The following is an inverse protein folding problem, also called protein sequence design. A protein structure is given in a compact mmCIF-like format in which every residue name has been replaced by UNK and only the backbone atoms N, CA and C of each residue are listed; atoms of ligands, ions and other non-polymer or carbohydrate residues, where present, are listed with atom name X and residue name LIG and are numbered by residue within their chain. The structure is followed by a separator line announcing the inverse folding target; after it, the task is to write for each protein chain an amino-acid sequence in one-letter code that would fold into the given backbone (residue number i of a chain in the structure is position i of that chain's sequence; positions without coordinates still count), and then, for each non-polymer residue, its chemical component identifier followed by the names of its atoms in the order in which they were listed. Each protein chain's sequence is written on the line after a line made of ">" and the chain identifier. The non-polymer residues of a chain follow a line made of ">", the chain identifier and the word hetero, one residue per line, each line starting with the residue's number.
data_IF_720799875207
#
_entry.id   IF_720799875207
#
_cell.length_a   1.000
_cell.length_b   1.000
_cell.length_c   1.000
_cell.angle_alpha   90.00
_cell.angle_beta   90.00
_cell.angle_gamma   90.00
#
_symmetry.space_group_name_H-M   'P 1'
#
loop_
_entity.id
_entity.type
_entity.pdbx_description
1 polymer ?
#
# COMPACT_ATOMS: atom_id res chain seq x y z
N UNK A 1 -10.25 46.12 -7.30
CA UNK A 1 -9.38 44.97 -7.20
C UNK A 1 -10.46 44.13 -5.76
N UNK A 2 -10.79 42.90 -6.51
CA UNK A 2 -11.06 42.06 -5.55
C UNK A 2 -10.43 41.28 -5.56
N UNK A 3 -9.83 40.52 -4.65
CA UNK A 3 -8.89 39.01 -4.66
C UNK A 3 -9.68 37.89 -4.21
N UNK A 4 -10.27 37.39 -5.39
CA UNK A 4 -10.92 35.64 -5.02
C UNK A 4 -10.25 34.99 -4.21
N UNK A 5 -10.03 34.56 -3.04
CA UNK A 5 -9.62 33.97 -2.01
C UNK A 5 -9.87 32.57 -2.97
N UNK A 6 -8.98 31.84 -3.86
CA UNK A 6 -9.94 30.30 -3.94
C UNK A 6 -10.13 29.21 -2.76
N UNK A 7 -10.97 29.06 -2.82
CA UNK A 7 -11.12 27.87 -1.95
C UNK A 7 -10.72 26.69 -2.37
N UNK A 8 -9.69 26.38 -2.24
CA UNK A 8 -8.79 24.78 -2.28
C UNK A 8 -9.96 23.87 -1.85
N UNK A 9 -11.14 22.94 -2.70
CA UNK A 9 -11.96 22.36 -2.05
C UNK A 9 -11.22 20.73 -1.58
N UNK A 10 -11.00 20.53 -0.73
CA UNK A 10 -9.85 19.39 0.10
C UNK A 10 -11.09 18.46 -0.96
N UNK A 11 -10.55 17.25 -1.71
CA UNK A 11 -11.22 16.70 -2.43
C UNK A 11 -11.06 15.37 -2.02
N UNK A 12 -11.69 15.00 -0.92
CA UNK A 12 -11.52 13.74 -0.32
C UNK A 12 -11.58 12.50 -1.47
N UNK A 13 -10.57 11.67 -1.72
CA UNK A 13 -11.32 9.93 -2.14
C UNK A 13 -12.59 9.60 -1.36
N UNK A 14 -13.64 9.59 -2.04
CA UNK A 14 -15.01 8.80 -1.56
C UNK A 14 -14.85 7.53 -2.43
N UNK A 15 -15.00 6.31 -1.62
CA UNK A 15 -14.66 5.29 -1.80
C UNK A 15 -16.04 4.70 -2.08
N UNK A 16 -17.27 4.06 -2.94
CA UNK A 16 -18.14 3.18 -2.29
C UNK A 16 -17.81 1.51 -1.67
N UNK A 17 -18.61 0.73 -1.28
CA UNK A 17 -18.36 -0.24 -0.61
C UNK A 17 -18.19 -0.99 -1.97
N UNK A 18 -19.18 -1.23 -3.28
CA UNK A 18 -18.90 -2.11 -4.59
C UNK A 18 -17.60 -1.35 -4.85
N UNK A 19 -17.01 -0.51 -5.23
CA UNK A 19 -15.61 0.22 -5.78
C UNK A 19 -14.56 -0.52 -4.60
N UNK A 20 -15.02 -0.19 -3.32
CA UNK A 20 -14.10 -1.14 -2.31
C UNK A 20 -13.96 -2.19 -2.74
N UNK A 21 -14.72 -3.26 -2.99
CA UNK A 21 -14.79 -4.59 -2.82
C UNK A 21 -13.97 -5.06 -4.34
N UNK A 22 -14.08 -4.20 -5.46
CA UNK A 22 -13.24 -4.24 -6.89
C UNK A 22 -11.86 -3.95 -6.59
N UNK A 23 -11.48 -2.62 -5.50
CA UNK A 23 -10.26 -2.44 -5.39
C UNK A 23 -9.66 -3.32 -4.80
N UNK A 24 -9.95 -3.85 -3.61
CA UNK A 24 -9.73 -4.96 -2.96
C UNK A 24 -9.42 -6.24 -2.62
N UNK A 25 -10.58 -7.08 -4.18
CA UNK A 25 -10.55 -8.25 -4.71
C UNK A 25 -9.08 -8.08 -5.97
N UNK A 26 -8.46 -6.98 -6.19
CA UNK A 26 -7.46 -6.32 -7.32
C UNK A 26 -6.35 -6.35 -6.95
N UNK A 27 -6.01 -5.91 -5.28
CA UNK A 27 -5.28 -6.12 -4.53
C UNK A 27 -4.56 -7.23 -4.12
N UNK A 28 -5.79 -8.04 -3.35
CA UNK A 28 -5.59 -9.49 -3.22
C UNK A 28 -5.24 -10.25 -4.30
N UNK A 29 -5.58 -9.68 -5.40
CA UNK A 29 -4.91 -11.18 -6.28
C UNK A 29 -3.51 -10.79 -6.64
N UNK A 30 -3.15 -9.41 -6.77
CA UNK A 30 -2.14 -9.14 -6.69
C UNK A 30 -0.54 -9.19 -5.81
N UNK A 31 -1.22 -9.54 -4.31
CA UNK A 31 -0.24 -9.92 -3.36
C UNK A 31 0.00 -11.34 -2.90
N UNK A 32 -1.15 -11.99 -3.23
CA UNK A 32 -1.38 -13.49 -2.78
C UNK A 32 -2.17 -14.60 -4.04
N UNK A 33 -2.40 -13.86 -4.90
CA UNK A 33 -2.86 -14.64 -6.44
C UNK A 33 -4.58 -14.82 -6.15
N UNK A 34 -4.99 -13.76 -5.08
CA UNK A 34 -6.53 -13.99 -4.74
C UNK A 34 -6.47 -15.45 -3.57
N UNK A 35 -6.03 -16.37 -3.05
CA UNK A 35 -5.33 -17.05 -2.14
C UNK A 35 -6.13 -16.49 -0.68
N UNK A 36 -6.79 -18.08 0.03
CA UNK A 36 -7.05 -17.77 1.67
C UNK A 36 -5.88 -17.61 2.46
N UNK A 37 -4.98 -18.59 2.03
CA UNK A 37 -3.50 -18.71 2.82
C UNK A 37 -2.71 -17.76 2.42
N UNK A 38 -2.48 -17.42 1.58
CA UNK A 38 -1.76 -16.21 0.89
C UNK A 38 -1.97 -14.47 1.52
N UNK A 39 -3.36 -14.54 2.29
CA UNK A 39 -3.53 -13.60 3.45
C UNK A 39 -2.78 -13.59 4.83
N UNK A 40 -1.88 -14.70 4.98
CA UNK A 40 -1.19 -14.24 5.94
C UNK A 40 0.38 -14.87 5.48
N UNK A 41 1.26 -14.00 6.00
CA UNK A 41 2.49 -14.35 5.10
C UNK A 41 3.40 -13.79 6.29
N UNK A 42 4.70 -14.75 6.18
CA UNK A 42 6.14 -14.58 7.35
C UNK A 42 7.11 -14.71 6.03
N UNK A 43 7.67 -13.46 5.04
CA UNK A 43 9.13 -14.35 4.56
C UNK A 43 9.88 -14.29 5.03
N UNK A 44 10.74 -15.05 4.30
CA UNK A 44 12.10 -15.36 4.86
C UNK A 44 13.35 -13.98 5.32
N UNK A 45 13.31 -14.00 6.09
CA UNK A 45 14.38 -12.77 6.67
C UNK A 45 13.78 -11.32 7.11
N UNK A 46 12.37 -11.73 6.93
CA UNK A 46 11.26 -10.58 7.88
C UNK A 46 11.43 -10.67 9.37
N UNK A 47 10.80 -9.59 10.06
CA UNK A 47 10.86 -9.58 11.32
C UNK A 47 9.34 -9.68 11.69
N UNK A 48 8.37 -9.41 11.29
CA UNK A 48 7.01 -9.50 10.99
C UNK A 48 6.20 -10.89 10.21
N UNK A 49 5.24 -10.14 10.68
CA UNK A 49 3.67 -11.02 9.81
C UNK A 49 3.18 -9.74 8.91
N UNK A 50 2.93 -10.30 8.02
CA UNK A 50 2.36 -9.75 6.25
C UNK A 50 0.64 -10.39 6.30
N UNK A 51 0.01 -9.46 6.69
CA UNK A 51 -1.51 -10.09 6.74
C UNK A 51 -2.12 -8.85 5.77
N UNK A 52 -3.66 -9.53 5.56
CA UNK A 52 -4.67 -9.40 4.72
C UNK A 52 -4.10 -8.90 3.04
N UNK A 53 -5.68 -8.21 2.52
CA UNK A 53 -5.32 -8.23 0.87
C UNK A 53 -3.84 -6.66 0.58
N UNK A 54 -3.11 -6.00 1.55
CA UNK A 54 -2.48 -5.21 1.74
C UNK A 54 -1.11 -5.45 2.20
N UNK A 55 -0.74 -6.39 2.81
CA UNK A 55 0.35 -7.32 3.49
C UNK A 55 0.27 -6.42 4.24
N UNK A 56 -0.48 -5.96 5.55
CA UNK A 56 -0.67 -4.79 6.31
C UNK A 56 0.46 -5.95 7.70
N UNK A 57 1.78 -4.77 7.96
CA UNK A 57 2.62 -5.46 9.09
C UNK A 57 2.22 -5.74 10.28
N UNK A 58 2.94 -6.45 10.77
CA UNK A 58 2.32 -6.80 12.37
C UNK A 58 3.91 -7.27 13.14
N UNK A 59 3.96 -6.16 14.01
CA UNK A 59 5.64 -6.65 14.88
C UNK A 59 5.47 -6.94 15.81
N UNK A 60 6.14 -8.19 16.21
CA UNK A 60 6.37 -8.95 17.72
C UNK A 60 6.55 -8.01 18.53
N UNK A 61 6.14 -7.93 19.47
CA UNK A 61 6.47 -6.85 20.67
C UNK A 61 7.73 -6.24 21.18
N UNK A 62 8.88 -6.43 20.65
CA UNK A 62 10.18 -6.92 21.01
C UNK A 62 10.99 -6.60 19.96
N UNK A 63 10.38 -6.54 18.34
CA UNK A 63 11.01 -6.02 17.14
C UNK A 63 10.48 -5.08 16.76
N UNK A 64 11.17 -4.11 16.25
CA UNK A 64 10.67 -3.13 15.22
C UNK A 64 11.87 -3.00 13.90
N UNK A 65 10.93 -2.96 12.67
CA UNK A 65 11.46 -2.85 11.45
C UNK A 65 11.94 -1.36 10.68
N UNK A 66 12.10 -1.14 9.82
CA UNK A 66 12.53 -0.31 8.95
C UNK A 66 10.93 0.40 8.29
N UNK A 67 9.92 -0.31 8.35
CA UNK A 67 8.50 -0.12 7.56
C UNK A 67 7.79 0.01 8.50
N UNK A 68 6.78 1.15 8.40
CA UNK A 68 5.52 1.49 9.11
C UNK A 68 4.37 0.05 9.39
N UNK A 69 4.24 -0.21 10.71
CA UNK A 69 3.23 -1.01 11.35
C UNK A 69 1.83 -0.53 10.84
N UNK A 70 1.57 -1.27 10.12
CA UNK A 70 -0.31 -0.91 9.59
C UNK A 70 -1.08 -2.32 10.05
N UNK A 71 -1.25 -2.98 10.60
CA UNK A 71 -1.97 -4.33 10.93
C UNK A 71 -3.14 -3.87 12.36
N UNK A 72 -2.22 -3.30 13.51
CA UNK A 72 -2.73 -2.96 14.50
C UNK A 72 -4.02 -1.70 14.05
N UNK A 73 -3.48 -0.32 13.14
CA UNK A 73 -4.67 0.59 13.01
C UNK A 73 -5.76 0.14 12.14
N UNK A 74 -5.04 -0.91 11.29
CA UNK A 74 -6.25 -1.72 10.52
C UNK A 74 -7.08 -2.41 11.53
N UNK A 75 -7.02 -2.98 12.23
CA UNK A 75 -7.49 -3.66 13.64
C UNK A 75 -8.89 -3.03 14.24
N UNK A 76 -8.16 -1.40 14.33
CA UNK A 76 -8.86 -0.47 15.19
C UNK A 76 -9.68 0.38 14.17
N UNK A 77 -9.71 0.17 12.57
CA UNK A 77 -10.33 0.82 11.84
C UNK A 77 -11.38 -0.35 11.61
N UNK A 78 -11.41 -1.96 11.90
CA UNK A 78 -12.45 -2.76 11.67
C UNK A 78 -12.98 -2.18 13.33
N UNK A 79 -12.87 -2.54 13.95
CA UNK A 79 -13.73 -2.08 15.48
C UNK A 79 -14.27 -1.17 15.54
N UNK A 80 -13.83 -0.10 14.93
CA UNK A 80 -14.90 1.42 15.07
C UNK A 80 -15.44 1.53 13.67
N UNK A 81 -15.36 0.48 12.52
CA UNK A 81 -16.47 0.33 11.66
C UNK A 81 -17.49 -0.74 12.14
N UNK A 82 -17.60 -1.37 13.09
CA UNK A 82 -18.96 -2.16 13.57
C UNK A 82 -18.46 -3.33 13.55
N UNK A 83 -17.45 -3.93 12.88
CA UNK A 83 -16.72 -5.25 12.67
C UNK A 83 -16.33 -6.00 13.60
N UNK A 84 -17.33 -7.91 13.73
CA UNK A 84 -17.04 -8.07 14.71
C UNK A 84 -15.60 -9.06 14.76
N UNK A 85 -14.47 -8.61 15.89
CA UNK A 85 -13.29 -8.43 15.31
C UNK A 85 -12.95 -9.75 16.69
N UNK A 86 -12.23 -10.85 16.54
CA UNK A 86 -12.23 -11.70 17.23
C UNK A 86 -11.59 -11.29 18.68
N UNK A 87 -11.86 -11.66 19.91
CA UNK A 87 -11.70 -11.42 21.11
C UNK A 87 -10.29 -11.17 21.42
N UNK A 88 -9.49 -12.26 20.90
CA UNK A 88 -7.97 -12.02 20.90
C UNK A 88 -7.03 -11.73 20.30
N UNK A 89 -7.66 -10.99 18.93
CA UNK A 89 -6.95 -9.87 18.25
C UNK A 89 -7.38 -8.79 18.78
N UNK A 90 -8.67 -8.29 19.75
CA UNK A 90 -8.58 -7.05 20.34
C UNK A 90 -8.17 -7.03 21.33
N UNK A 91 -7.12 -8.18 22.37
CA UNK A 91 -6.86 -7.79 23.36
C UNK A 91 -5.13 -7.73 23.29
N UNK A 92 -4.92 -8.21 21.73
CA UNK A 92 -3.14 -8.45 21.72
C UNK A 92 -2.72 -6.81 21.14
N UNK A 93 -1.74 -6.62 22.11
CA UNK A 93 -0.95 -5.65 21.82
C UNK A 93 0.18 -5.16 20.27
N UNK A 94 0.56 -6.84 20.65
CA UNK A 94 1.50 -7.55 19.25
C UNK A 94 1.41 -8.35 18.82
N UNK A 95 2.23 -8.35 17.70
CA UNK A 95 2.24 -9.99 16.97
C UNK A 95 2.01 -11.22 17.75
N UNK A 96 1.10 -11.99 17.70
CA UNK A 96 0.99 -13.12 19.02
C UNK A 96 1.72 -14.41 18.29
N UNK A 97 2.49 -14.09 17.35
CA UNK A 97 3.73 -15.09 17.17
C UNK A 97 5.29 -14.04 17.22
N UNK A 98 6.14 -14.67 18.50
CA UNK A 98 7.49 -13.86 18.33
C UNK A 98 8.34 -14.02 17.14
N UNK A 99 8.00 -15.23 15.95
CA UNK A 99 9.07 -15.52 15.54
C UNK A 99 8.26 -16.23 13.80
N UNK A 100 8.83 -16.22 12.34
CA UNK A 100 8.66 -16.99 11.35
C UNK A 100 7.91 -18.54 12.21
N UNK A 101 9.11 -19.03 12.64
CA UNK A 101 8.44 -20.70 13.10
C UNK A 101 6.95 -21.02 13.78
N UNK A 102 7.17 -19.69 14.78
CA UNK A 102 5.69 -20.01 15.48
C UNK A 102 4.76 -19.67 14.71
N UNK A 103 5.02 -18.63 13.89
CA UNK A 103 3.83 -18.45 13.12
C UNK A 103 3.22 -19.15 11.95
N UNK A 104 4.08 -20.27 11.35
CA UNK A 104 4.32 -21.26 10.63
C UNK A 104 3.36 -22.79 11.19
N UNK A 105 3.74 -22.81 12.64
CA UNK A 105 3.37 -24.06 13.05
C UNK A 105 2.05 -24.07 13.62
N UNK A 106 1.51 -22.43 13.62
CA UNK A 106 0.24 -22.01 14.00
C UNK A 106 -0.58 -22.21 12.54
N UNK A 107 0.01 -22.25 11.57
CA UNK A 107 -0.96 -22.18 10.02
C UNK A 107 -2.02 -22.86 9.89
N UNK A 108 -2.29 -23.84 10.61
CA UNK A 108 -3.57 -24.93 10.90
C UNK A 108 -4.70 -24.87 11.59
N UNK A 109 -3.99 -23.70 12.61
CA UNK A 109 -4.49 -23.77 13.57
C UNK A 109 -5.88 -23.21 13.78
N UNK A 110 -6.58 -23.11 14.99
CA UNK A 110 -8.19 -22.26 15.03
C UNK A 110 -7.87 -20.91 15.04
N UNK A 111 -6.65 -20.45 15.59
CA UNK A 111 -6.49 -18.70 15.42
C UNK A 111 -6.05 -18.38 14.53
N UNK A 112 -5.09 -19.46 13.50
CA UNK A 112 -5.11 -18.65 12.38
C UNK A 112 -5.87 -18.57 11.38
N UNK A 113 -6.79 -19.73 11.46
CA UNK A 113 -8.06 -20.08 10.25
C UNK A 113 -9.14 -18.71 10.76
N UNK A 114 -9.37 -18.14 11.94
CA UNK A 114 -10.30 -17.24 12.59
C UNK A 114 -9.56 -15.98 12.11
N UNK A 115 -7.96 -15.61 11.48
CA UNK A 115 -7.47 -14.50 11.61
C UNK A 115 -8.04 -14.14 9.83
N UNK A 116 -7.42 -15.71 9.26
CA UNK A 116 -7.79 -15.37 7.61
C UNK A 116 -9.43 -15.25 7.72
N UNK A 117 -9.99 -16.07 8.10
CA UNK A 117 -12.07 -15.68 7.91
C UNK A 117 -12.20 -14.25 8.01
N UNK A 118 -11.61 -13.42 9.26
CA UNK A 118 -11.63 -11.83 9.44
C UNK A 118 -11.63 -11.46 8.14
N UNK A 119 -9.93 -11.36 7.78
CA UNK A 119 -9.34 -11.09 6.83
C UNK A 119 -10.22 -11.40 5.03
N UNK A 120 -10.64 -12.21 4.82
CA UNK A 120 -11.70 -12.57 3.97
C UNK A 120 -13.06 -12.10 3.82
N UNK A 121 -13.31 -11.93 5.04
CA UNK A 121 -14.68 -11.35 5.14
C UNK A 121 -14.50 -9.38 5.16
N UNK A 122 -13.39 -8.94 5.26
CA UNK A 122 -13.02 -7.51 5.18
C UNK A 122 -12.83 -6.57 4.39
N UNK A 123 -12.60 -7.70 3.12
CA UNK A 123 -12.15 -7.12 1.79
C UNK A 123 -12.20 -5.96 1.82
N UNK A 124 -13.34 -5.13 1.55
CA UNK A 124 -13.82 -4.16 1.34
C UNK A 124 -13.88 -3.12 2.24
N UNK A 125 -13.04 -3.26 3.36
CA UNK A 125 -13.14 -2.49 4.44
C UNK A 125 -11.33 -2.38 4.86
N UNK A 126 -10.86 -3.52 4.35
CA UNK A 126 -9.31 -2.87 3.83
C UNK A 126 -8.91 -1.87 3.06
N UNK A 127 -9.63 -2.46 1.97
CA UNK A 127 -9.38 -1.35 0.67
C UNK A 127 -9.60 -0.08 1.04
N UNK A 128 -10.91 0.02 1.57
CA UNK A 128 -11.51 1.28 2.01
C UNK A 128 -10.20 2.02 3.08
N UNK A 129 -9.40 0.99 4.12
CA UNK A 129 -8.55 1.61 5.08
C UNK A 129 -7.28 1.60 4.36
N UNK A 130 -7.28 1.17 3.21
CA UNK A 130 -5.99 1.67 2.36
C UNK A 130 -6.26 2.73 1.51
N UNK A 131 -7.15 3.18 0.94
CA UNK A 131 -7.70 4.65 0.40
C UNK A 131 -7.26 5.95 1.75
N UNK A 132 -8.01 5.18 2.40
CA UNK A 132 -7.50 6.32 3.76
C UNK A 132 -5.94 6.71 3.88
N UNK A 133 -5.24 5.77 3.66
CA UNK A 133 -3.86 5.59 4.60
C UNK A 133 -3.39 6.87 3.00
N UNK A 134 -3.71 6.16 2.05
CA UNK A 134 -3.73 7.08 0.27
C UNK A 134 -3.62 8.48 0.73
N UNK A 135 -4.93 8.94 1.18
CA UNK A 135 -5.33 10.65 1.24
C UNK A 135 -4.43 10.85 2.24
N UNK A 136 -4.08 10.86 3.46
CA UNK A 136 -3.00 10.64 4.48
C UNK A 136 -1.80 10.88 4.27
N UNK A 137 -1.14 10.09 3.10
CA UNK A 137 0.00 10.71 2.31
C UNK A 137 0.14 11.30 1.34
N UNK A 138 -0.99 11.71 0.77
CA UNK A 138 -0.69 13.20 -0.04
C UNK A 138 -0.14 14.60 0.55
N UNK A 139 -0.76 14.56 1.58
CA UNK A 139 0.44 15.93 2.47
C UNK A 139 1.65 15.87 2.67
N UNK A 140 1.96 14.58 3.53
CA UNK A 140 3.37 13.47 3.62
C UNK A 140 3.80 14.15 2.00
N UNK A 141 3.51 13.88 1.35
CA UNK A 141 4.09 13.61 -0.58
C UNK A 141 4.42 15.39 -0.83
N UNK A 142 3.43 15.89 -0.71
CA UNK A 142 3.43 17.53 -0.83
C UNK A 142 4.67 18.61 -0.11
N UNK A 143 4.84 17.94 1.20
CA UNK A 143 5.49 18.81 1.74
C UNK A 143 6.91 18.45 1.26
N UNK A 144 7.25 16.25 1.24
CA UNK A 144 8.76 16.62 0.04
C UNK A 144 8.87 16.80 -0.67
N UNK A 145 7.93 17.13 -1.24
CA UNK A 145 7.97 17.58 -2.71
C UNK A 145 8.59 19.48 -3.06
N UNK A 146 8.06 19.88 -2.24
CA UNK A 146 8.48 21.33 -1.45
C UNK A 146 8.04 22.04 -2.89
N UNK A 147 8.90 22.73 -4.05
CA UNK A 147 7.77 23.40 -5.39
C UNK A 147 7.26 22.92 -5.99
N UNK A 148 7.45 21.83 -6.26
CA UNK A 148 6.70 20.76 -6.81
C UNK A 148 5.18 20.38 -6.28
N UNK A 149 5.08 20.33 -5.53
CA UNK A 149 3.70 20.26 -4.26
C UNK A 149 2.29 20.55 -5.11
N UNK A 150 2.36 21.44 -6.32
CA UNK A 150 1.08 21.81 -7.04
C UNK A 150 1.25 20.59 -8.17
N UNK A 151 2.36 19.81 -8.25
CA UNK A 151 2.47 19.42 -9.75
C UNK A 151 2.33 17.88 -8.81
N UNK A 152 2.37 17.41 -7.55
CA UNK A 152 2.30 16.06 -7.44
C UNK A 152 0.85 16.21 -7.07
N UNK A 153 -0.15 16.94 -6.36
CA UNK A 153 -1.53 17.70 -6.09
C UNK A 153 -1.89 16.72 -7.60
N UNK A 154 -1.94 17.81 -8.59
CA UNK A 154 -2.25 17.62 -9.91
C UNK A 154 -2.84 16.51 -10.20
N UNK A 155 -1.32 15.77 -10.39
CA UNK A 155 -1.14 14.12 -10.98
C UNK A 155 -1.53 13.29 -10.05
N UNK A 156 -2.15 13.43 -8.31
CA UNK A 156 -2.89 12.58 -7.56
C UNK A 156 -4.23 12.35 -8.19
N UNK A 157 -4.96 13.77 -8.12
CA UNK A 157 -5.89 13.73 -8.69
C UNK A 157 -6.32 13.63 -10.19
N UNK A 158 -5.61 13.99 -11.16
CA UNK A 158 -5.50 13.30 -12.44
C UNK A 158 -5.57 11.44 -12.72
N UNK A 159 -4.59 10.97 -11.69
CA UNK A 159 -5.07 9.64 -11.90
C UNK A 159 -6.41 9.26 -11.04
N UNK A 160 -6.61 9.63 -9.75
CA UNK A 160 -7.43 9.66 -9.02
C UNK A 160 -9.05 9.26 -9.81
N UNK A 161 -9.30 10.60 -10.30
CA UNK A 161 -10.06 10.74 -10.84
C UNK A 161 -10.60 9.84 -12.09
N UNK A 162 -9.33 9.42 -12.52
CA UNK A 162 -10.17 8.16 -14.00
C UNK A 162 -10.37 6.64 -13.23
N UNK A 163 -11.53 6.39 -14.02
CA UNK A 163 -11.70 4.69 -13.71
C UNK A 163 -10.69 3.83 -13.41
N UNK A 164 -10.30 3.45 -12.29
CA UNK A 164 -9.75 2.46 -11.95
C UNK A 164 -8.31 3.16 -11.49
N UNK A 165 -8.28 4.09 -11.48
CA UNK A 165 -6.85 5.48 -11.04
C UNK A 165 -6.77 5.13 -9.80
N UNK A 166 -8.14 5.05 -8.82
CA UNK A 166 -7.72 4.81 -7.07
C UNK A 166 -7.01 3.59 -6.82
N UNK A 167 -7.39 2.58 -7.88
CA UNK A 167 -6.85 1.14 -7.13
C UNK A 167 -5.45 1.42 -7.76
N UNK A 168 -4.73 2.18 -9.11
CA UNK A 168 -3.25 2.05 -9.25
C UNK A 168 -2.77 3.00 -8.20
N UNK A 169 -3.44 3.94 -7.75
CA UNK A 169 -2.83 4.81 -6.86
C UNK A 169 -2.58 3.89 -5.25
N UNK A 170 -3.40 3.20 -4.87
CA UNK A 170 -3.52 2.28 -3.65
C UNK A 170 -2.22 1.10 -3.77
N UNK A 171 -2.68 0.60 -4.80
CA UNK A 171 -2.06 -0.56 -4.94
C UNK A 171 -0.34 0.04 -5.18
N UNK A 172 0.10 0.66 -5.71
CA UNK A 172 1.26 1.50 -5.82
C UNK A 172 1.95 1.67 -4.64
N UNK A 173 0.80 2.53 -3.68
CA UNK A 173 1.65 2.70 -2.03
C UNK A 173 1.91 1.21 -1.17
N UNK A 174 1.00 0.43 -1.75
CA UNK A 174 0.73 -1.42 -0.77
C UNK A 174 2.32 -1.50 -1.12
N UNK A 175 2.27 -1.58 -2.87
CA UNK A 175 3.71 -2.30 -3.79
C UNK A 175 4.96 -1.82 -3.30
N UNK A 176 5.10 -0.10 -2.84
CA UNK A 176 6.74 0.17 -3.15
C UNK A 176 6.84 1.47 -2.33
N UNK A 177 5.64 1.94 -1.35
CA UNK A 177 5.49 2.69 -0.62
C UNK A 177 5.31 4.48 -1.18
N UNK A 178 5.01 5.36 -0.13
CA UNK A 178 4.47 6.62 -0.39
C UNK A 178 6.06 7.74 -1.02
N UNK A 179 7.46 7.07 -1.00
CA UNK A 179 8.47 7.42 -1.49
C UNK A 179 8.78 8.81 -0.57
N UNK A 180 8.74 8.74 0.64
CA UNK A 180 8.84 9.62 1.58
C UNK A 180 10.00 9.33 2.62
N UNK A 181 10.67 7.91 2.84
CA UNK A 181 11.34 8.27 4.00
C UNK A 181 12.65 8.22 3.08
N UNK A 182 13.69 8.28 3.86
CA UNK A 182 15.13 8.54 3.81
C UNK A 182 15.89 7.15 3.62
N UNK A 183 15.27 6.34 4.25
CA UNK A 183 15.45 4.40 4.08
C UNK A 183 15.39 4.01 3.09
N UNK A 184 14.11 4.61 2.24
CA UNK A 184 13.64 4.31 0.94
C UNK A 184 14.07 4.49 -0.32
N UNK A 185 15.67 4.87 -0.30
CA UNK A 185 16.45 5.53 -1.57
C UNK A 185 17.51 4.56 -2.07
N UNK A 186 18.15 5.07 -2.76
CA UNK A 186 19.36 4.37 -3.71
C UNK A 186 19.76 5.36 -4.29
N UNK A 187 21.48 5.79 -3.91
CA UNK A 187 22.08 6.86 -4.51
C UNK A 187 21.73 8.21 -4.47
N UNK A 188 20.22 8.48 -3.24
CA UNK A 188 19.76 9.63 -3.29
C UNK A 188 18.56 9.25 -4.01
N UNK A 189 18.49 8.24 -4.47
CA UNK A 189 16.88 8.49 -5.47
C UNK A 189 15.83 7.43 -4.80
N UNK A 190 14.65 7.74 -4.53
CA UNK A 190 13.51 7.22 -4.47
C UNK A 190 12.51 6.93 -5.31
N UNK A 191 11.91 6.04 -5.03
CA UNK A 191 10.98 4.94 -5.79
C UNK A 191 9.80 4.49 -5.34
N UNK A 192 9.17 5.42 -4.65
CA UNK A 192 7.58 5.43 -3.83
C UNK A 192 6.85 6.08 -4.99
N UNK A 193 5.57 6.31 -4.73
CA UNK A 193 4.68 7.19 -5.22
C UNK A 193 4.79 8.88 -6.05
N UNK A 194 5.40 9.73 -4.68
CA UNK A 194 5.50 10.58 -5.03
C UNK A 194 6.94 10.87 -5.93
N UNK A 195 7.82 9.81 -6.45
CA UNK A 195 8.44 9.26 -7.46
C UNK A 195 7.80 9.19 -8.69
N UNK A 196 6.80 8.52 -8.69
CA UNK A 196 6.20 8.81 -10.00
C UNK A 196 5.08 9.62 -10.02
N UNK A 197 3.97 10.14 -9.29
CA UNK A 197 3.71 11.34 -9.94
C UNK A 197 4.56 12.55 -10.21
N UNK A 198 6.06 12.90 -9.86
CA UNK A 198 6.68 13.74 -10.49
C UNK A 198 7.18 13.12 -11.77
N UNK A 199 7.50 12.03 -11.95
CA UNK A 199 7.57 11.55 -13.39
C UNK A 199 6.70 11.62 -14.08
N UNK A 200 5.76 11.84 -13.79
CA UNK A 200 4.31 11.60 -14.62
C UNK A 200 3.85 12.79 -15.67
N UNK A 201 4.28 12.98 -17.15
CA UNK A 201 4.23 13.75 -18.08
C UNK A 201 2.07 14.30 -18.24
N UNK A 202 2.03 15.00 -19.50
CA UNK A 202 0.98 15.94 -19.67
C UNK A 202 0.49 14.39 -20.33
N UNK A 203 0.76 13.58 -20.73
CA UNK A 203 -0.75 12.61 -21.51
C UNK A 203 -1.59 11.83 -20.72
N UNK A 204 -2.72 10.80 -21.04
CA UNK A 204 -3.19 10.06 -20.42
C UNK A 204 -3.46 10.04 -19.19
N UNK A 205 -4.33 10.20 -18.01
CA UNK A 205 -3.27 10.27 -16.37
C UNK A 205 -2.60 8.65 -16.08
N UNK A 206 -3.91 7.86 -16.57
CA UNK A 206 -2.93 6.09 -16.31
C UNK A 206 -2.31 5.63 -17.18
N UNK A 207 -1.81 5.95 -18.38
CA UNK A 207 -0.87 5.48 -19.06
C UNK A 207 0.20 6.09 -19.23
N UNK A 208 0.57 7.49 -18.12
CA UNK A 208 1.50 8.33 -17.89
C UNK A 208 2.07 7.79 -16.52
N UNK A 209 1.05 7.14 -15.42
CA UNK A 209 1.28 6.87 -14.30
C UNK A 209 1.90 5.30 -14.27
N UNK A 210 1.32 4.76 -15.23
CA UNK A 210 2.16 3.50 -15.59
C UNK A 210 3.14 3.64 -16.31
N UNK A 211 3.53 4.34 -16.89
CA UNK A 211 5.56 4.58 -17.74
C UNK A 211 6.38 5.27 -17.00
N UNK A 212 5.60 6.04 -16.20
CA UNK A 212 6.53 6.64 -15.18
C UNK A 212 6.52 5.47 -13.76
N UNK A 213 5.52 4.80 -13.65
CA UNK A 213 6.16 3.62 -12.24
C UNK A 213 7.31 2.91 -13.28
N UNK A 214 7.10 2.24 -14.21
CA UNK A 214 7.90 1.21 -14.84
C UNK A 214 9.39 2.36 -14.82
N UNK A 215 9.63 3.51 -15.56
CA UNK A 215 10.68 4.31 -15.04
C UNK A 215 11.57 4.22 -13.96
N UNK A 216 10.56 4.97 -12.84
CA UNK A 216 11.23 4.90 -11.06
C UNK A 216 11.70 3.34 -10.97
N UNK A 217 10.98 2.47 -10.97
CA UNK A 217 11.41 1.10 -10.86
C UNK A 217 12.71 0.45 -11.51
N UNK A 218 12.80 1.35 -12.66
CA UNK A 218 13.40 1.04 -14.04
C UNK A 218 15.04 1.73 -12.96
N UNK A 219 15.15 2.74 -12.79
CA UNK A 219 16.11 3.72 -11.89
C UNK A 219 16.08 2.79 -10.40
N UNK A 220 15.64 2.34 -9.85
CA UNK A 220 15.69 1.97 -8.55
C UNK A 220 16.35 0.81 -8.87
N UNK A 221 16.61 -0.28 -9.85
CA UNK A 221 17.13 -1.77 -10.05
C UNK A 221 18.25 -1.15 -10.50
N UNK A 222 18.62 0.00 -11.60
CA UNK A 222 19.68 0.20 -11.44
C UNK A 222 20.53 0.99 -10.54
N UNK A 223 20.30 1.59 -9.48
CA UNK A 223 20.97 1.76 -8.10
C UNK A 223 21.16 0.64 -7.18
N UNK A 224 20.18 0.13 -7.50
CA UNK A 224 20.39 -1.12 -6.48
C UNK A 224 21.67 -1.50 -5.70
N UNK A 225 22.23 -2.12 -4.52
CA UNK A 225 23.11 -2.77 -4.29
C UNK A 225 23.37 -4.72 -4.86
N UNK A 226 24.41 -4.70 -5.47
CA UNK A 226 24.32 -6.21 -6.24
C UNK A 226 23.79 -7.06 -5.50
N UNK A 227 24.16 -7.17 -4.07
CA UNK A 227 23.94 -8.34 -3.46
C UNK A 227 22.74 -8.72 -2.86
N UNK A 228 21.47 -6.92 -3.19
CA UNK A 228 20.50 -7.56 -3.46
C UNK A 228 19.20 -8.16 -4.91
N UNK A 229 20.13 -7.74 -5.90
CA UNK A 229 19.66 -8.65 -6.83
C UNK A 229 18.61 -8.37 -7.45
N UNK A 230 17.91 -6.97 -7.34
CA UNK A 230 16.44 -6.72 -7.49
C UNK A 230 16.03 -7.04 -9.09
N UNK A 231 17.21 -6.71 -9.84
CA UNK A 231 16.55 -7.34 -11.63
C UNK A 231 16.17 -8.47 -11.66
N UNK A 232 16.24 -9.38 -11.38
CA UNK A 232 14.57 -10.41 -11.01
C UNK A 232 13.55 -10.58 -10.76
N UNK A 233 12.88 -8.86 -10.42
CA UNK A 233 11.80 -8.77 -10.16
C UNK A 233 11.01 -7.55 -10.80
N UNK A 234 12.41 -7.25 -11.86
CA UNK A 234 11.50 -5.87 -12.50
C UNK A 234 10.77 -6.50 -13.76
N UNK A 235 10.51 -7.75 -14.15
CA UNK A 235 9.86 -8.57 -15.04
C UNK A 235 8.24 -8.26 -14.36
N UNK A 236 8.41 -8.77 -13.12
CA UNK A 236 7.15 -8.90 -12.48
C UNK A 236 6.48 -7.67 -11.93
N UNK A 237 7.00 -6.97 -11.50
CA UNK A 237 6.60 -5.51 -11.09
C UNK A 237 6.24 -4.80 -12.78
N UNK A 238 6.91 -5.00 -14.11
CA UNK A 238 6.64 -4.12 -14.88
C UNK A 238 5.39 -5.36 -15.86
N UNK A 239 4.72 -6.24 -15.12
CA UNK A 239 3.57 -7.01 -15.48
C UNK A 239 2.60 -6.58 -14.37
N UNK A 240 3.03 -5.77 -12.93
CA UNK A 240 1.71 -5.30 -12.31
C UNK A 240 1.71 -3.90 -12.80
N UNK A 241 2.36 -3.29 -13.09
CA UNK A 241 2.14 -1.95 -13.35
C UNK A 241 1.34 -1.81 -14.90
N UNK A 242 1.79 -2.42 -15.78
CA UNK A 242 1.01 -2.38 -17.11
C UNK A 242 -0.43 -2.39 -16.82
N UNK A 243 -1.50 -3.03 -15.63
CA UNK A 243 -2.44 -2.95 -15.19
C UNK A 243 -2.72 -2.00 -14.57
N UNK A 244 -2.08 -1.24 -14.54
CA UNK A 244 -2.71 0.16 -14.09
C UNK A 244 -2.97 1.36 -15.62
N UNK A 245 -3.06 1.01 -16.62
CA UNK A 245 -3.09 1.25 -17.60
C UNK A 245 -4.45 0.89 -17.94
N UNK A 246 -5.06 -0.10 -17.92
CA UNK A 246 -6.64 -0.80 -18.32
C UNK A 246 -7.77 -0.10 -17.43
#
# INVERSE_FOLDING_TARGET
>A
MLVAAGAAFSQSIRISDLEAERIGRRLWQNESGGTIEGLTAWNFGEDFASLGIGHFIWYPADKRGPFEESFPPLLEYLVTSGVAVPAWLRRAEACVWSDRMQFLADRQSPRMKELRQLLAETIGFQAKFAAMRLERALPKMEAAAGKERAKIRKNFYRVAGEPGGLYALVDYVNFKGEGTLASEQYRGEAWGLLQVLEEMGKGPAKSEFSRAADKVLTRRVANSPVERNEKRWLPGWRKRIRTYAE
#
